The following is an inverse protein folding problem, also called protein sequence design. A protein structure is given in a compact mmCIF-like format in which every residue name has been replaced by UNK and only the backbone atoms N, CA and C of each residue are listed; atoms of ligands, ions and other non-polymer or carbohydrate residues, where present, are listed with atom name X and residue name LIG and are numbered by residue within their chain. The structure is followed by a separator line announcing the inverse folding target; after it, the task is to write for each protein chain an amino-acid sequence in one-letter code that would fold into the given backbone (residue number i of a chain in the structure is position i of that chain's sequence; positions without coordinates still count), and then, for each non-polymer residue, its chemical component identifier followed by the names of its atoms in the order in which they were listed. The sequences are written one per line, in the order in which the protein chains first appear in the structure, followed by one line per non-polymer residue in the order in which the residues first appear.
data_IF_821237023578
#
_entry.id   IF_821237023578
#
_cell.length_a   1.000
_cell.length_b   1.000
_cell.length_c   1.000
_cell.angle_alpha   90.00
_cell.angle_beta   90.00
_cell.angle_gamma   90.00
#
_symmetry.space_group_name_H-M   'P 1'
#
loop_
_entity.id
_entity.type
_entity.pdbx_description
1 polymer ?
#
# COMPACT_ATOMS: atom_id res chain seq x y z
N UNK A 1 7.10 -24.42 2.15
CA UNK A 1 6.70 -22.99 2.82
C UNK A 1 6.09 -22.03 2.04
N UNK A 2 4.71 -22.20 1.98
CA UNK A 2 3.73 -22.07 3.35
C UNK A 2 3.75 -20.69 3.62
N UNK A 3 4.15 -19.78 3.08
CA UNK A 3 4.99 -18.01 3.53
C UNK A 3 3.86 -17.42 2.85
N UNK A 4 3.04 -17.70 1.55
CA UNK A 4 2.78 -16.13 0.77
C UNK A 4 1.09 -15.98 0.92
N UNK A 5 0.36 -17.16 1.73
CA UNK A 5 -0.78 -16.78 1.76
C UNK A 5 -1.97 -16.95 3.07
N UNK A 6 -0.95 -17.02 4.74
CA UNK A 6 -0.85 -17.30 6.19
C UNK A 6 -0.44 -16.75 7.39
N UNK A 7 1.15 -16.74 6.84
CA UNK A 7 2.37 -16.31 8.08
C UNK A 7 3.10 -15.34 8.12
N UNK A 8 3.03 -13.94 7.64
CA UNK A 8 3.55 -13.07 7.92
C UNK A 8 2.78 -11.94 8.48
N UNK A 9 2.17 -11.43 9.41
CA UNK A 9 1.60 -10.12 9.81
C UNK A 9 2.17 -9.18 10.00
N UNK A 10 3.76 -9.73 9.55
CA UNK A 10 4.36 -8.33 9.19
C UNK A 10 3.91 -7.37 7.81
N UNK A 11 3.78 -8.34 6.87
CA UNK A 11 3.64 -7.81 5.34
C UNK A 11 2.41 -6.89 5.52
N UNK A 12 1.20 -7.29 5.84
CA UNK A 12 -0.21 -6.44 6.30
C UNK A 12 -0.04 -5.43 7.08
N UNK A 13 1.16 -5.34 7.85
CA UNK A 13 1.35 -4.05 8.45
C UNK A 13 2.09 -3.39 8.62
N UNK A 14 3.66 -4.00 7.87
CA UNK A 14 4.54 -2.72 7.23
C UNK A 14 4.18 -2.35 6.05
N UNK A 15 3.13 -2.81 4.64
CA UNK A 15 2.92 -2.12 3.72
C UNK A 15 2.16 -0.82 3.83
N UNK A 16 1.61 -0.89 4.45
CA UNK A 16 0.17 0.57 4.74
C UNK A 16 1.06 0.93 5.36
N UNK A 17 1.96 1.08 6.47
CA UNK A 17 2.40 1.90 7.18
C UNK A 17 3.85 2.48 5.99
N UNK A 18 4.61 1.93 5.33
CA UNK A 18 5.19 2.44 4.18
C UNK A 18 4.18 3.73 3.60
N UNK A 19 3.37 2.72 2.60
CA UNK A 19 2.25 3.65 1.90
C UNK A 19 2.29 5.08 2.84
N UNK A 20 1.43 4.98 4.03
CA UNK A 20 0.88 6.38 4.40
C UNK A 20 2.14 7.16 4.80
N UNK A 21 3.51 6.41 5.34
CA UNK A 21 4.47 7.40 5.93
C UNK A 21 4.76 8.33 4.38
N UNK A 22 4.62 7.39 3.36
CA UNK A 22 5.02 8.35 2.15
C UNK A 22 4.11 9.12 1.56
N UNK A 23 2.44 8.99 2.41
CA UNK A 23 1.74 9.92 1.87
C UNK A 23 1.99 11.41 2.48
N UNK A 24 2.14 10.98 3.84
CA UNK A 24 2.66 12.17 4.51
C UNK A 24 4.36 12.85 4.25
N UNK A 25 4.95 12.10 3.57
CA UNK A 25 5.87 12.68 3.14
C UNK A 25 5.70 13.69 1.88
N UNK A 26 4.64 13.49 1.34
CA UNK A 26 4.38 14.10 -0.20
C UNK A 26 3.47 14.98 0.38
N UNK A 27 2.23 15.28 0.94
CA UNK A 27 1.35 15.28 1.24
C UNK A 27 1.84 17.16 1.90
N UNK A 28 3.53 17.23 2.47
CA UNK A 28 3.93 18.34 2.04
C UNK A 28 4.17 19.17 0.80
N UNK A 29 4.00 18.87 -0.41
CA UNK A 29 3.86 18.99 -1.83
C UNK A 29 2.21 19.49 -2.28
N UNK A 30 1.95 20.80 -1.91
CA UNK A 30 0.44 21.18 -2.54
C UNK A 30 0.45 22.41 -1.62
N UNK A 31 -0.66 23.17 -1.48
CA UNK A 31 -1.77 22.47 -2.68
C UNK A 31 -1.77 22.18 -4.03
N UNK A 32 -1.73 21.48 -5.21
CA UNK A 32 -1.49 21.55 -6.35
C UNK A 32 -2.68 22.08 -7.45
N UNK A 33 -3.84 22.29 -6.45
CA UNK A 33 -4.62 23.39 -7.51
C UNK A 33 -5.82 23.92 -6.30
N UNK A 34 -6.33 25.25 -6.71
CA UNK A 34 -6.07 26.65 -6.01
C UNK A 34 -7.00 26.49 -5.27
N UNK A 35 -6.26 26.63 -3.74
CA UNK A 35 -7.58 26.11 -2.17
C UNK A 35 -7.71 27.68 -1.86
N UNK A 36 -8.25 28.34 -2.32
CA UNK A 36 -9.00 29.83 -2.01
C UNK A 36 -10.00 29.71 -1.07
N UNK A 37 -10.73 30.41 -0.23
CA UNK A 37 -11.48 30.22 0.31
C UNK A 37 -13.08 30.12 -0.59
N UNK A 38 -13.24 30.63 -1.93
CA UNK A 38 -14.42 30.11 -2.47
C UNK A 38 -14.02 28.83 -3.73
N UNK A 39 -13.41 28.44 -3.32
CA UNK A 39 -12.56 26.87 -3.91
C UNK A 39 -13.86 25.93 -3.42
N UNK A 40 -14.16 24.96 -4.39
CA UNK A 40 -14.88 23.70 -3.98
C UNK A 40 -13.96 23.05 -3.03
N UNK A 41 -12.99 22.68 -3.22
CA UNK A 41 -12.28 22.53 -2.73
C UNK A 41 -12.29 22.67 -0.68
N UNK A 42 -12.83 23.47 -0.08
CA UNK A 42 -12.97 24.20 0.93
C UNK A 42 -14.11 23.28 1.43
N UNK A 43 -15.36 22.76 0.64
CA UNK A 43 -16.22 22.10 1.17
C UNK A 43 -15.82 20.82 0.98
N UNK A 44 -14.65 20.35 0.51
CA UNK A 44 -14.42 18.69 1.17
C UNK A 44 -13.16 18.90 1.91
N UNK A 45 -13.58 17.50 3.11
CA UNK A 45 -12.15 17.51 4.05
C UNK A 45 -10.94 17.34 3.18
N UNK A 46 -10.88 17.03 2.36
CA UNK A 46 -9.58 17.08 1.51
C UNK A 46 -8.40 18.01 1.07
N UNK A 47 -7.85 18.31 1.65
CA UNK A 47 -6.68 19.04 0.53
C UNK A 47 -6.33 18.57 -0.81
N UNK A 48 -6.38 18.91 -1.96
CA UNK A 48 -6.13 19.05 -3.53
C UNK A 48 -4.06 18.47 -3.04
N UNK A 49 -3.59 18.13 -2.34
CA UNK A 49 -2.28 18.00 -1.96
C UNK A 49 -1.46 16.49 -3.13
N UNK A 50 -0.26 16.49 -3.04
CA UNK A 50 -0.25 15.43 -4.06
C UNK A 50 -0.25 14.16 -3.42
N UNK A 51 -0.35 14.02 -2.02
CA UNK A 51 -1.07 13.01 -1.70
C UNK A 51 -2.55 12.54 -1.91
N UNK A 52 -3.02 13.42 -2.05
CA UNK A 52 -4.72 13.31 -2.51
C UNK A 52 -4.65 12.25 -3.89
N UNK A 53 -3.67 13.29 -4.47
CA UNK A 53 -3.68 12.65 -6.43
C UNK A 53 -2.80 11.31 -6.29
N UNK A 54 -1.80 11.07 -5.26
CA UNK A 54 -1.42 9.66 -5.27
C UNK A 54 -2.10 8.25 -4.67
N UNK A 55 -3.45 9.23 -4.26
CA UNK A 55 -4.19 7.95 -3.28
C UNK A 55 -5.06 7.77 -5.06
N UNK A 56 -5.77 9.24 -5.38
CA UNK A 56 -6.21 8.74 -6.51
C UNK A 56 -5.91 7.83 -7.57
N UNK A 57 -4.51 7.96 -7.84
CA UNK A 57 -3.88 6.92 -9.27
C UNK A 57 -3.43 5.57 -8.55
N UNK A 58 -3.70 5.48 -7.17
CA UNK A 58 -3.53 4.42 -6.63
C UNK A 58 -5.32 3.67 -6.94
N UNK A 59 -5.77 4.01 -6.36
CA UNK A 59 -7.34 3.76 -6.48
C UNK A 59 -7.72 3.61 -7.67
N UNK A 60 -7.12 4.39 -8.87
CA UNK A 60 -7.64 3.69 -10.35
C UNK A 60 -6.75 3.01 -11.07
N UNK A 61 -5.70 2.86 -10.39
CA UNK A 61 -5.28 1.58 -10.63
C UNK A 61 -5.39 0.22 -10.26
N UNK A 62 -5.79 0.09 -9.00
CA UNK A 62 -6.50 -0.72 -7.74
C UNK A 62 -7.70 -0.91 -8.81
N UNK A 63 -8.65 -0.29 -9.20
CA UNK A 63 -9.89 -0.50 -9.68
C UNK A 63 -9.29 -0.87 -10.70
N UNK A 64 -8.72 -0.80 -12.10
CA UNK A 64 -8.41 -1.02 -13.30
C UNK A 64 -7.87 -2.58 -12.83
N UNK A 65 -7.39 -2.92 -12.33
CA UNK A 65 -6.86 -4.42 -11.69
C UNK A 65 -8.07 -5.22 -11.31
N UNK A 66 -8.29 -4.43 -10.15
CA UNK A 66 -9.71 -5.30 -9.61
C UNK A 66 -10.75 -4.75 -8.95
N UNK A 67 -11.92 -4.52 -10.11
CA UNK A 67 -12.83 -3.45 -9.75
C UNK A 67 -13.75 -3.60 -8.43
N UNK A 68 -13.93 -4.65 -8.07
CA UNK A 68 -14.37 -4.63 -6.64
C UNK A 68 -13.44 -4.86 -5.38
N UNK A 69 -12.05 -5.22 -5.62
CA UNK A 69 -11.36 -5.35 -4.39
C UNK A 69 -10.81 -3.55 -3.91
N UNK A 70 -10.68 -3.02 -5.05
CA UNK A 70 -9.66 -1.70 -5.37
C UNK A 70 -10.88 -0.47 -5.13
N UNK A 71 -12.62 -0.85 -5.38
CA UNK A 71 -13.61 0.15 -4.92
C UNK A 71 -13.66 -0.16 -3.49
N UNK A 72 -13.53 -1.37 -3.20
CA UNK A 72 -13.72 -1.21 -1.54
C UNK A 72 -12.51 -0.92 -0.53
N UNK A 73 -11.13 -0.98 -1.13
CA UNK A 73 -10.39 -0.57 -0.57
C UNK A 73 -10.43 1.47 -1.00
N UNK A 74 -10.88 1.72 -1.72
CA UNK A 74 -11.01 3.20 -2.41
C UNK A 74 -11.47 3.94 -0.68
N UNK A 75 -12.58 3.92 0.03
CA UNK A 75 -12.46 4.33 1.82
C UNK A 75 -10.94 4.36 2.39
N UNK A 76 -10.38 3.42 2.86
CA UNK A 76 -9.32 3.63 3.11
C UNK A 76 -8.31 3.79 2.85
N UNK A 77 -8.18 4.36 1.27
CA UNK A 77 -6.69 4.47 0.89
C UNK A 77 -7.21 6.34 1.08
N UNK A 78 -8.46 6.61 0.62
CA UNK A 78 -8.79 8.33 0.68
C UNK A 78 -8.64 8.51 2.47
N UNK A 79 -8.80 7.73 3.03
CA UNK A 79 -8.45 7.88 4.99
C UNK A 79 -7.30 8.53 5.06
N UNK A 80 -6.74 7.12 4.05
CA UNK A 80 -4.95 7.71 4.28
C UNK A 80 -4.41 8.70 4.26
N UNK A 81 -4.78 9.21 3.13
CA UNK A 81 -4.54 10.49 2.43
C UNK A 81 -4.73 11.74 3.18
N UNK A 82 -6.13 11.77 4.03
CA UNK A 82 -6.73 12.57 4.89
C UNK A 82 -6.17 12.85 6.28
N UNK A 83 -6.01 11.78 6.60
CA UNK A 83 -5.03 11.34 7.94
C UNK A 83 -3.66 11.64 8.06
N UNK A 84 -2.85 11.28 7.14
CA UNK A 84 -1.62 11.79 6.53
C UNK A 84 -1.30 13.47 6.56
N UNK A 85 -2.28 13.75 5.65
CA UNK A 85 -2.35 15.45 5.10
C UNK A 85 -2.36 16.38 6.62
N UNK A 86 -3.23 15.87 7.64
CA UNK A 86 -3.71 16.19 8.58
C UNK A 86 -2.58 15.65 9.98
N UNK A 87 -2.03 14.58 10.08
CA UNK A 87 -0.90 14.70 10.53
C UNK A 87 0.65 15.46 10.40
N UNK A 88 0.50 15.93 9.37
CA UNK A 88 1.38 16.80 8.75
C UNK A 88 1.31 18.41 8.87
N UNK A 89 -0.10 18.27 9.23
CA UNK A 89 -0.79 19.91 9.43
C UNK A 89 -0.22 20.05 11.29
N UNK A 90 -0.38 19.04 12.10
CA UNK A 90 -0.78 18.93 13.45
C UNK A 90 0.64 18.52 14.19
N UNK A 91 1.42 18.01 13.14
CA UNK A 91 2.84 17.56 13.98
C UNK A 91 4.03 18.26 13.26
N UNK A 92 4.98 19.45 14.02
CA UNK A 92 5.59 19.89 12.96
C UNK A 92 6.99 19.25 12.93
N UNK A 93 7.51 17.83 13.40
CA UNK A 93 8.18 16.91 13.07
C UNK A 93 7.47 15.80 12.39
N UNK A 94 6.85 16.39 11.71
CA UNK A 94 5.81 14.90 10.86
C UNK A 94 6.89 14.24 9.81
N UNK A 95 8.02 15.19 9.76
CA UNK A 95 8.77 14.58 8.22
C UNK A 95 9.65 13.76 8.91
N UNK A 96 10.70 13.71 9.80
CA UNK A 96 11.50 12.54 10.76
C UNK A 96 9.85 11.48 11.12
N UNK A 97 9.42 11.59 11.65
CA UNK A 97 8.17 10.22 12.23
C UNK A 97 7.88 9.75 11.26
N UNK A 98 7.54 10.29 10.08
CA UNK A 98 7.21 9.75 8.80
C UNK A 98 8.45 9.25 7.88
N UNK A 99 9.58 9.82 7.75
CA UNK A 99 10.99 8.53 7.22
C UNK A 99 11.24 7.97 8.27
N UNK A 100 11.22 7.85 9.60
CA UNK A 100 11.74 7.09 10.92
C UNK A 100 10.61 5.51 10.65
N UNK A 101 9.34 5.96 10.66
CA UNK A 101 8.03 4.48 10.18
C UNK A 101 8.64 4.63 8.76
N UNK A 102 8.60 4.88 7.74
CA UNK A 102 8.90 4.47 6.26
C UNK A 102 10.27 3.65 6.24
N UNK A 103 11.32 3.91 6.94
CA UNK A 103 12.62 3.37 6.91
C UNK A 103 12.33 2.23 7.86
N UNK A 104 12.28 2.06 9.29
CA UNK A 104 11.76 1.07 9.75
C UNK A 104 11.07 -0.26 9.27
N UNK A 105 9.67 0.36 8.75
CA UNK A 105 8.73 -0.72 8.52
C UNK A 105 9.13 -1.12 6.86
N UNK A 106 10.41 -0.51 6.09
CA UNK A 106 10.86 -0.96 4.92
C UNK A 106 11.81 -2.08 5.66
N UNK A 107 12.91 -1.75 6.42
CA UNK A 107 14.03 -2.74 6.88
C UNK A 107 13.38 -3.86 7.05
N UNK A 108 12.11 -4.14 7.82
CA UNK A 108 11.74 -4.79 8.12
C UNK A 108 10.66 -5.74 7.38
N UNK A 109 10.33 -5.46 6.26
CA UNK A 109 10.08 -6.26 4.98
C UNK A 109 10.47 -6.78 4.33
N UNK A 110 12.26 -5.83 4.21
CA UNK A 110 13.39 -6.58 3.32
C UNK A 110 14.03 -8.03 4.12
N UNK A 111 14.40 -7.67 5.46
CA UNK A 111 14.29 -8.82 6.73
C UNK A 111 13.96 -9.80 6.34
N UNK A 112 11.89 -9.40 6.47
CA UNK A 112 11.08 -10.36 6.72
C UNK A 112 11.21 -11.21 5.24
N UNK A 113 11.52 -10.55 3.74
CA UNK A 113 11.77 -11.44 2.60
C UNK A 113 13.29 -12.22 2.74
N UNK A 114 14.25 -11.44 3.15
CA UNK A 114 15.52 -11.85 3.10
C UNK A 114 15.56 -13.27 4.00
N UNK A 115 14.90 -13.81 5.32
CA UNK A 115 15.23 -14.79 6.21
C UNK A 115 13.90 -15.72 5.48
N UNK A 116 13.19 -15.71 5.16
CA UNK A 116 11.58 -16.57 4.69
C UNK A 116 11.91 -17.07 3.08
N UNK A 117 11.98 -16.16 2.01
CA UNK A 117 12.57 -16.29 0.94
C UNK A 117 14.24 -15.93 0.41
N UNK A 118 14.53 -17.22 0.57
CA UNK A 118 16.09 -17.40 0.52
C UNK A 118 16.72 -17.21 -1.26
N UNK A 119 15.93 -16.44 -2.33
CA UNK A 119 15.62 -16.81 -3.78
C UNK A 119 16.45 -15.54 -3.99
N UNK A 120 16.06 -14.71 -2.90
CA UNK A 120 16.65 -12.89 -2.99
C UNK A 120 15.12 -12.24 -3.12
N UNK A 121 15.33 -10.21 -2.68
CA UNK A 121 13.95 -10.22 -3.43
C UNK A 121 12.93 -10.38 -4.80
N UNK A 122 12.29 -10.50 -4.81
CA UNK A 122 11.21 -10.29 -6.28
C UNK A 122 11.05 -8.80 -6.57
N UNK A 123 11.49 -7.96 -6.08
CA UNK A 123 11.74 -6.35 -5.74
C UNK A 123 12.73 -6.27 -7.07
N UNK A 124 13.88 -6.86 -7.41
CA UNK A 124 14.68 -6.42 -8.18
C UNK A 124 14.66 -6.41 -9.55
N UNK A 125 13.18 -7.49 -10.20
CA UNK A 125 13.14 -7.09 -11.45
C UNK A 125 12.47 -6.33 -11.97
N UNK A 126 11.24 -5.97 -11.00
CA UNK A 126 10.34 -4.65 -11.49
C UNK A 126 10.11 -3.97 -9.91
N UNK A 127 11.03 -2.89 -9.51
CA UNK A 127 10.78 -2.61 -8.28
C UNK A 127 9.72 -1.42 -8.17
N UNK A 128 9.34 -1.02 -8.98
CA UNK A 128 8.32 -0.15 -9.08
C UNK A 128 6.85 -0.87 -9.42
N UNK A 129 6.70 -1.87 -10.18
CA UNK A 129 5.59 -2.59 -9.94
C UNK A 129 5.43 -3.59 -8.74
N UNK A 130 6.39 -4.07 -8.31
CA UNK A 130 6.13 -4.44 -6.88
C UNK A 130 6.04 -3.52 -5.63
N UNK A 131 6.18 -2.41 -5.63
CA UNK A 131 5.46 -1.16 -5.08
C UNK A 131 4.40 -0.76 -5.25
N UNK A 132 3.81 -0.41 -6.39
CA UNK A 132 2.86 -0.82 -6.46
C UNK A 132 1.84 -1.55 -6.07
N UNK A 133 2.16 -2.54 -6.38
CA UNK A 133 1.30 -4.13 -5.95
C UNK A 133 1.18 -4.57 -4.28
N UNK A 134 1.92 -4.01 -3.88
CA UNK A 134 2.28 -4.45 -2.42
C UNK A 134 0.93 -4.31 -1.87
N UNK A 135 0.27 -2.90 -1.85
CA UNK A 135 -0.50 -2.76 -0.74
C UNK A 135 -2.08 -3.85 -1.36
N UNK A 136 -2.00 -3.81 -2.72
CA UNK A 136 -3.16 -4.57 -3.38
C UNK A 136 -3.00 -5.66 -2.71
N UNK A 137 -2.05 -6.86 -2.63
CA UNK A 137 -1.54 -7.91 -2.62
C UNK A 137 -1.78 -8.19 -1.05
N UNK A 138 -1.37 -7.08 0.08
CA UNK A 138 -1.82 -7.13 1.59
C UNK A 138 -3.23 -6.91 1.90
N UNK A 139 -3.89 -6.08 0.61
CA UNK A 139 -5.64 -5.95 0.82
C UNK A 139 -6.26 -7.53 0.32
N UNK A 140 -5.54 -7.57 -0.65
CA UNK A 140 -6.23 -8.90 -1.29
C UNK A 140 -6.31 -10.27 -0.40
N UNK A 141 -4.79 -10.33 0.65
CA UNK A 141 -4.95 -11.26 1.77
C UNK A 141 -6.20 -10.91 2.67
N UNK A 142 -5.85 -9.62 3.18
CA UNK A 142 -7.88 -9.30 4.07
C UNK A 142 -8.87 -10.09 3.58
N UNK A 143 -8.95 -9.39 2.34
CA UNK A 143 -9.97 -9.54 1.77
C UNK A 143 -10.39 -11.32 1.27
N UNK A 144 -9.10 -12.38 1.34
CA UNK A 144 -9.32 -14.13 1.15
C UNK A 144 -9.06 -14.43 2.62
N UNK A 145 -8.85 -13.82 3.60
CA UNK A 145 -9.18 -13.74 5.08
C UNK A 145 -10.67 -14.27 5.09
N UNK A 146 -11.28 -13.29 4.68
CA UNK A 146 -12.85 -12.65 4.52
C UNK A 146 -13.36 -13.60 3.41
N UNK A 147 -12.90 -14.90 3.04
CA UNK A 147 -13.22 -15.79 1.72
C UNK A 147 -13.72 -15.25 0.62
N UNK A 148 -13.24 -14.11 0.29
CA UNK A 148 -13.29 -13.30 -0.79
C UNK A 148 -12.62 -13.87 -1.96
N UNK A 149 -13.41 -14.91 -3.24
CA UNK A 149 -12.80 -15.26 -4.63
C UNK A 149 -11.76 -16.93 -3.89
N UNK A 150 -12.32 -17.79 -3.41
CA UNK A 150 -12.02 -19.05 -3.09
C UNK A 150 -10.84 -19.86 -4.02
N UNK A 151 -11.62 -19.60 -4.88
CA UNK A 151 -11.30 -20.32 -6.48
C UNK A 151 -10.18 -19.60 -7.01
N UNK A 152 -9.82 -18.39 -6.41
CA UNK A 152 -8.71 -17.41 -7.11
C UNK A 152 -7.62 -17.84 -5.94
N UNK A 153 -7.84 -17.76 -4.63
CA UNK A 153 -7.07 -18.27 -3.99
C UNK A 153 -6.30 -19.35 -4.19
N UNK A 154 -7.09 -20.54 -4.10
CA UNK A 154 -6.98 -22.01 -4.88
C UNK A 154 -6.06 -21.68 -6.07
N UNK A 155 -6.28 -21.59 -6.84
CA UNK A 155 -5.36 -21.33 -8.18
C UNK A 155 -3.93 -20.79 -7.97
N UNK A 156 -4.00 -19.22 -7.58
CA UNK A 156 -2.49 -19.16 -6.55
C UNK A 156 -1.84 -19.88 -6.16
N UNK A 157 -2.33 -21.01 -5.05
CA UNK A 157 -1.88 -22.18 -4.47
C UNK A 157 -1.04 -23.01 -5.41
N UNK A 158 -1.93 -23.31 -5.96
CA UNK A 158 -1.36 -24.50 -6.84
C UNK A 158 -0.60 -24.05 -8.33
N UNK A 159 -0.22 -22.73 -8.47
CA UNK A 159 0.52 -22.24 -9.45
C UNK A 159 1.74 -21.91 -9.22
N UNK A 160 1.81 -21.45 -7.42
CA UNK A 160 3.37 -21.16 -6.50
C UNK A 160 3.74 -22.44 -6.08
N UNK A 161 3.35 -23.38 -5.61
CA UNK A 161 3.13 -25.34 -5.22
C UNK A 161 4.72 -25.64 -6.92
N UNK A 162 3.12 -25.49 -8.36
CA UNK A 162 4.07 -25.94 -9.30
C UNK A 162 5.29 -24.95 -9.79
N UNK A 163 5.55 -23.72 -9.35
CA UNK A 163 6.69 -23.14 -9.76
C UNK A 163 7.80 -23.66 -8.94
N UNK A 164 7.49 -23.88 -7.17
CA UNK A 164 8.61 -24.74 -6.35
C UNK A 164 8.80 -25.75 -6.62
N UNK A 165 8.01 -26.43 -7.47
CA UNK A 165 8.37 -27.93 -7.67
C UNK A 165 9.43 -28.08 -9.29
N UNK A 166 9.05 -26.92 -9.57
CA UNK A 166 10.22 -26.54 -10.89
C UNK A 166 11.54 -26.41 -10.61
N UNK A 167 11.81 -25.63 -9.49
CA UNK A 167 12.90 -25.01 -9.23
C UNK A 167 13.77 -25.66 -7.96
N UNK A 168 13.14 -27.19 -7.32
CA UNK A 168 14.02 -27.73 -6.36
C UNK A 168 14.01 -29.04 -6.81
#
# INVERSE_FOLDING_TARGET
MLVFIFGLSYWIVCTPLILWSILVLISNFGPLLPYEPDSLWRSTPFIPNAAFFAVLFYISYYVLLEPFAGAICSPFLFYMAYDATNFADFYPNHNTLAAIVCVFSFVMQIFGHMYVEKNGPAAKENFLRAFLLAPLFAWMEVLFSLGYRPALQKRLFVQVESLYNQLG
#
